data_IF_771056662433
#
_entry.id   IF_771056662433
#
_cell.length_a   1.000
_cell.length_b   1.000
_cell.length_c   1.000
_cell.angle_alpha   90.00
_cell.angle_beta   90.00
_cell.angle_gamma   90.00
#
_symmetry.space_group_name_H-M   'P 1'
#
loop_
_entity.id
_entity.type
_entity.pdbx_description
1 polymer ?
#
# COMPACT_ATOMS: atom_id res chain seq x y z
N UNK A 1 2.74 8.06 -15.49
CA UNK A 1 4.06 7.11 -16.07
C UNK A 1 3.64 6.16 -14.66
N UNK A 2 3.72 4.74 -15.34
CA UNK A 2 3.71 3.35 -15.06
C UNK A 2 4.65 2.84 -15.15
N UNK A 3 4.82 1.76 -13.77
CA UNK A 3 5.69 0.78 -14.23
C UNK A 3 5.40 -0.42 -13.41
N UNK A 4 5.94 -1.84 -14.08
CA UNK A 4 5.32 -2.82 -12.52
C UNK A 4 6.65 -3.18 -11.85
N UNK A 5 6.38 -3.62 -10.76
CA UNK A 5 7.09 -4.15 -9.72
C UNK A 5 6.66 -5.54 -9.50
N UNK A 6 7.66 -6.50 -9.33
CA UNK A 6 7.39 -8.00 -9.00
C UNK A 6 8.08 -8.24 -7.18
N UNK A 7 7.02 -7.77 -6.73
CA UNK A 7 7.33 -7.85 -5.06
C UNK A 7 6.29 -9.56 -3.78
N UNK A 8 7.29 -9.66 -2.89
CA UNK A 8 6.53 -10.52 -2.47
C UNK A 8 6.55 -9.71 -0.72
N UNK A 9 4.86 -10.02 -1.08
CA UNK A 9 3.81 -9.37 0.08
C UNK A 9 3.38 -10.38 0.79
N UNK A 10 3.56 -10.56 2.09
CA UNK A 10 3.29 -11.12 3.74
C UNK A 10 3.62 -13.20 2.80
N UNK A 11 4.41 -13.33 2.58
CA UNK A 11 4.73 -14.21 2.01
C UNK A 11 3.96 -14.85 0.74
N UNK A 12 3.29 -13.93 -0.72
CA UNK A 12 3.08 -14.05 -1.69
C UNK A 12 3.65 -13.43 -2.52
N UNK A 13 3.77 -13.31 -3.71
CA UNK A 13 4.51 -13.13 -4.93
C UNK A 13 3.02 -12.43 -5.79
N UNK A 14 3.70 -10.92 -5.84
CA UNK A 14 2.49 -10.23 -6.55
C UNK A 14 3.54 -9.38 -7.37
N UNK A 15 2.73 -8.92 -8.71
CA UNK A 15 3.13 -8.19 -9.78
C UNK A 15 1.81 -6.96 -9.77
N UNK A 16 2.97 -5.79 -9.48
CA UNK A 16 2.02 -4.89 -8.99
C UNK A 16 2.46 -3.40 -9.91
N UNK A 17 1.33 -2.97 -10.20
CA UNK A 17 1.41 -1.66 -11.27
C UNK A 17 2.13 -0.39 -9.89
N UNK A 18 3.24 0.34 -10.80
CA UNK A 18 3.89 1.09 -9.91
C UNK A 18 3.57 2.61 -10.67
N UNK A 19 2.10 3.67 -10.00
CA UNK A 19 1.87 4.57 -9.92
C UNK A 19 2.52 5.76 -10.13
N UNK A 20 3.39 6.83 -10.85
CA UNK A 20 3.73 8.26 -9.90
C UNK A 20 2.72 9.29 -10.55
N UNK A 21 2.67 10.07 -9.52
CA UNK A 21 1.90 11.05 -9.67
C UNK A 21 2.71 12.32 -10.41
N UNK A 22 1.91 12.44 -11.50
CA UNK A 22 3.51 13.68 -12.72
C UNK A 22 2.26 14.37 -13.18
N UNK A 23 2.64 15.60 -13.52
CA UNK A 23 2.43 16.29 -14.68
C UNK A 23 2.33 15.27 -15.90
N UNK A 24 2.05 15.71 -16.97
CA UNK A 24 1.36 15.29 -18.28
C UNK A 24 2.94 15.20 -19.00
N UNK A 25 3.76 16.16 -18.88
CA UNK A 25 4.48 16.78 -19.61
C UNK A 25 6.17 16.93 -18.60
N UNK A 26 6.39 16.19 -17.58
CA UNK A 26 6.98 15.66 -16.42
C UNK A 26 7.75 14.25 -16.67
N UNK A 27 8.81 14.18 -16.08
CA UNK A 27 9.33 13.17 -15.97
C UNK A 27 9.09 12.94 -14.34
N UNK A 28 9.46 11.10 -14.14
CA UNK A 28 9.27 11.00 -12.55
C UNK A 28 10.58 11.71 -12.04
N UNK A 29 10.22 12.31 -10.64
CA UNK A 29 11.25 13.08 -10.14
C UNK A 29 11.94 12.36 -9.14
N UNK A 30 13.33 12.58 -8.77
CA UNK A 30 14.06 12.06 -8.05
C UNK A 30 13.54 11.28 -6.37
N UNK A 31 13.09 12.63 -6.30
CA UNK A 31 12.32 12.06 -4.56
C UNK A 31 11.17 10.67 -4.77
N UNK A 32 10.40 10.63 -6.06
CA UNK A 32 9.70 9.50 -5.96
C UNK A 32 10.36 8.42 -6.44
N UNK A 33 11.69 8.62 -7.42
CA UNK A 33 12.58 7.30 -7.50
C UNK A 33 12.73 6.96 -6.04
N UNK A 34 13.46 7.51 -5.24
CA UNK A 34 13.80 7.50 -3.63
C UNK A 34 12.73 6.69 -3.18
N UNK A 35 11.57 7.45 -2.88
CA UNK A 35 10.56 6.80 -2.15
C UNK A 35 10.00 5.45 -2.63
N UNK A 36 10.24 4.73 -4.38
CA UNK A 36 10.08 3.54 -4.48
C UNK A 36 11.23 2.42 -4.03
N UNK A 37 12.43 2.94 -3.98
CA UNK A 37 13.29 2.67 -3.88
C UNK A 37 13.81 2.12 -1.93
N UNK A 38 12.66 2.82 -1.10
CA UNK A 38 12.57 2.59 0.39
C UNK A 38 11.33 1.89 0.55
N UNK A 39 10.23 1.90 -0.40
CA UNK A 39 9.49 1.09 -0.22
C UNK A 39 9.55 -0.48 -0.78
N UNK A 40 10.76 -0.86 -1.71
CA UNK A 40 11.31 -1.73 -2.41
C UNK A 40 11.67 -2.57 -1.43
N UNK A 41 12.44 -1.59 -0.57
CA UNK A 41 13.88 -2.38 0.33
C UNK A 41 13.24 -2.89 1.72
N UNK A 42 11.75 -2.46 2.13
CA UNK A 42 11.06 -2.14 3.28
C UNK A 42 11.04 -3.57 3.62
N UNK A 43 10.99 -3.83 4.71
CA UNK A 43 10.42 -4.99 5.50
C UNK A 43 8.51 -5.09 5.85
N UNK A 44 8.06 -4.95 4.22
CA UNK A 44 6.21 -5.21 4.41
C UNK A 44 6.09 -6.48 4.99
N UNK A 45 6.72 -7.30 5.30
CA UNK A 45 6.28 -8.41 6.46
C UNK A 45 6.04 -7.90 7.70
N UNK A 46 6.50 -7.20 8.26
CA UNK A 46 6.14 -6.29 9.83
C UNK A 46 5.21 -5.97 9.63
N UNK A 47 4.46 -5.37 8.37
CA UNK A 47 3.50 -4.78 8.21
C UNK A 47 1.85 -5.53 8.75
N UNK A 48 2.18 -6.21 8.59
CA UNK A 48 1.04 -8.02 8.67
C UNK A 48 0.17 -7.73 9.73
N UNK A 49 0.94 -7.06 11.28
CA UNK A 49 0.05 -7.28 12.20
C UNK A 49 -0.69 -6.17 12.39
N UNK A 50 -0.24 -5.40 12.28
CA UNK A 50 -0.97 -3.64 12.30
C UNK A 50 -2.40 -4.18 11.04
N UNK A 51 -1.73 -4.63 9.82
CA UNK A 51 -3.02 -4.67 8.90
C UNK A 51 -4.14 -5.54 9.29
N UNK A 52 -4.14 -6.28 9.92
CA UNK A 52 -5.26 -7.39 10.44
C UNK A 52 -5.84 -6.77 12.11
N UNK A 53 -4.81 -6.45 12.79
CA UNK A 53 -5.66 -5.29 14.00
C UNK A 53 -6.75 -4.46 13.33
N UNK A 54 -6.29 -3.72 12.78
CA UNK A 54 -6.88 -2.75 11.44
C UNK A 54 -8.51 -3.24 11.47
N UNK A 55 -8.35 -4.49 10.41
CA UNK A 55 -9.55 -5.48 9.87
C UNK A 55 -9.89 -5.47 11.36
N UNK A 56 -9.27 -6.28 11.86
CA UNK A 56 -10.48 -6.58 13.41
C UNK A 56 -11.06 -5.57 13.94
N UNK A 57 -10.58 -4.61 14.22
CA UNK A 57 -10.69 -3.35 14.80
C UNK A 57 -12.33 -2.91 13.52
N UNK A 58 -12.06 -2.75 12.52
CA UNK A 58 -13.04 -1.91 11.49
C UNK A 58 -14.31 -3.04 11.40
N UNK A 59 -14.14 -4.82 11.25
CA UNK A 59 -14.99 -5.16 10.89
C UNK A 59 -14.97 -6.88 11.82
N UNK A 60 -14.14 -6.81 12.70
CA UNK A 60 -14.63 -8.05 13.75
C UNK A 60 -15.83 -8.52 13.65
N UNK A 61 -16.69 -7.61 13.61
CA UNK A 61 -18.07 -8.69 13.65
C UNK A 61 -18.07 -10.18 12.39
N UNK A 62 -17.46 -9.45 11.31
CA UNK A 62 -17.99 -10.47 10.29
C UNK A 62 -16.83 -11.20 9.99
N UNK A 63 -15.57 -10.88 10.73
CA UNK A 63 -14.37 -12.16 10.78
C UNK A 63 -14.35 -12.96 11.81
N UNK A 64 -14.21 -12.18 12.67
CA UNK A 64 -13.82 -12.78 14.28
C UNK A 64 -12.59 -12.41 15.19
N UNK A 65 -11.95 -13.19 16.08
CA UNK A 65 -11.37 -12.89 16.33
C UNK A 65 -10.14 -12.63 15.89
N UNK A 66 -9.69 -14.06 15.10
CA UNK A 66 -8.31 -13.90 14.35
C UNK A 66 -8.58 -14.02 13.18
N UNK A 67 -7.61 -13.75 12.15
CA UNK A 67 -6.86 -14.13 10.89
C UNK A 67 -6.24 -15.07 10.79
N UNK A 68 -6.69 -15.85 9.86
CA UNK A 68 -5.11 -16.88 9.18
C UNK A 68 -5.07 -16.47 7.89
N UNK A 69 -5.69 -16.06 7.16
CA UNK A 69 -5.76 -15.61 5.80
C UNK A 69 -6.05 -14.43 5.54
N UNK A 70 -5.12 -13.12 5.99
CA UNK A 70 -5.22 -11.88 5.53
C UNK A 70 -5.58 -11.42 4.30
N UNK A 71 -4.99 -12.40 3.18
CA UNK A 71 -5.59 -12.51 1.76
C UNK A 71 -7.47 -12.51 1.12
N UNK A 72 -8.22 -13.11 2.25
CA UNK A 72 -9.41 -13.04 1.87
C UNK A 72 -9.94 -11.61 2.34
N UNK A 73 -9.08 -10.44 2.83
CA UNK A 73 -9.64 -9.26 3.01
C UNK A 73 -9.07 -8.51 2.51
N UNK A 74 -7.82 -8.54 2.76
CA UNK A 74 -7.12 -7.33 1.92
C UNK A 74 -5.90 -8.05 0.56
N UNK A 75 -6.18 -7.70 -0.52
CA UNK A 75 -5.25 -7.96 -1.71
C UNK A 75 -4.55 -6.94 -2.32
N UNK A 76 -3.19 -6.87 -2.26
CA UNK A 76 -2.55 -5.78 -3.12
C UNK A 76 -2.66 -5.65 -4.50
N UNK A 77 -2.55 -4.89 -4.96
CA UNK A 77 -2.97 -4.44 -6.78
C UNK A 77 -1.95 -3.38 -7.28
N UNK A 78 -1.52 -2.44 -6.15
CA UNK A 78 -1.46 -0.93 -6.77
C UNK A 78 -0.35 -0.68 -5.92
N UNK A 79 0.93 0.46 -6.45
CA UNK A 79 1.89 1.27 -5.41
C UNK A 79 1.94 2.72 -5.93
N UNK A 80 1.48 3.47 -5.29
CA UNK A 80 1.26 5.09 -5.68
C UNK A 80 1.95 5.75 -5.10
N UNK A 81 2.97 6.41 -5.96
CA UNK A 81 4.28 7.68 -5.75
C UNK A 81 3.85 8.88 -5.54
N UNK A 82 3.50 9.25 -4.78
CA UNK A 82 2.84 11.07 -4.47
C UNK A 82 4.15 12.06 -5.14
N UNK A 83 3.51 12.89 -6.12
CA UNK A 83 4.24 13.88 -6.58
C UNK A 83 5.07 14.85 -5.71
N UNK A 84 4.91 15.01 -4.81
CA UNK A 84 4.96 15.89 -3.46
C UNK A 84 5.11 15.16 -2.11
N UNK A 85 6.60 15.44 -1.02
CA UNK A 85 6.57 14.38 -0.54
C UNK A 85 7.43 15.30 0.42
N UNK A 86 7.66 15.53 2.22
CA UNK A 86 7.96 15.35 2.87
C UNK A 86 9.20 14.41 3.33
N UNK A 87 8.63 13.34 3.27
CA UNK A 87 9.04 12.24 3.38
C UNK A 87 8.83 10.80 2.42
N UNK A 88 10.21 10.05 2.38
CA UNK A 88 10.06 9.53 1.36
C UNK A 88 8.35 7.90 1.37
N UNK A 89 7.63 8.84 0.47
CA UNK A 89 6.28 8.32 0.67
C UNK A 89 5.58 7.31 -0.34
N UNK A 90 5.01 6.16 -0.13
CA UNK A 90 4.45 5.50 -1.02
C UNK A 90 3.40 4.52 -0.84
N UNK A 91 2.20 4.49 -1.31
CA UNK A 91 1.10 3.79 -1.29
C UNK A 91 0.98 2.58 -1.64
N UNK A 92 0.07 1.69 -0.74
CA UNK A 92 0.40 0.44 -1.20
C UNK A 92 -1.42 0.50 -0.79
N UNK A 93 -1.88 -0.03 -2.26
CA UNK A 93 -3.28 -0.05 -2.73
C UNK A 93 -4.02 -1.16 -2.63
N UNK A 94 -4.70 -1.58 -1.97
CA UNK A 94 -4.96 -2.60 -2.30
C UNK A 94 -6.85 -2.86 -2.22
N UNK A 95 -7.12 -3.90 -2.81
CA UNK A 95 -8.90 -4.35 -2.39
C UNK A 95 -8.93 -4.44 -1.29
N UNK A 96 -10.26 -4.17 -0.55
CA UNK A 96 -10.63 -4.41 0.55
C UNK A 96 -11.95 -4.78 0.52
N UNK A 97 -12.51 -6.34 0.97
CA UNK A 97 -13.58 -7.22 0.87
C UNK A 97 -14.73 -6.61 1.88
N UNK A 98 -15.10 -5.76 2.56
CA UNK A 98 -15.70 -5.08 3.62
C UNK A 98 -15.92 -3.21 2.76
N UNK A 99 -15.18 -3.01 2.05
CA UNK A 99 -14.97 -1.33 1.23
C UNK A 99 -14.81 -2.05 -0.17
N UNK A 100 -15.45 -2.46 -1.35
CA UNK A 100 -14.95 -2.62 -2.81
C UNK A 100 -14.54 -1.58 -3.50
N UNK A 101 -15.57 -0.49 -2.82
CA UNK A 101 -15.77 0.60 -4.01
C UNK A 101 -14.64 1.71 -3.53
N UNK A 102 -13.82 1.82 -2.40
CA UNK A 102 -13.09 2.60 -2.10
C UNK A 102 -11.61 2.21 -1.62
N UNK A 103 -11.57 0.83 -1.77
CA UNK A 103 -10.66 -0.22 -1.68
C UNK A 103 -9.55 0.50 -0.02
N UNK A 104 -8.29 0.37 -0.25
CA UNK A 104 -7.47 0.34 1.35
C UNK A 104 -5.96 0.74 0.78
N UNK A 105 -5.59 2.13 1.41
CA UNK A 105 -4.54 2.99 1.40
C UNK A 105 -3.55 2.29 2.41
N UNK A 106 -2.29 1.48 2.24
CA UNK A 106 -1.04 1.34 3.11
C UNK A 106 -0.34 2.65 2.71
N UNK A 107 -0.20 3.36 3.88
CA UNK A 107 0.89 4.76 3.42
C UNK A 107 2.20 3.96 4.47
N UNK A 108 3.20 3.83 3.91
CA UNK A 108 4.63 3.82 4.04
C UNK A 108 5.10 4.94 3.96
N UNK A 109 6.17 5.92 5.00
CA UNK A 109 7.45 6.30 4.89
C UNK A 109 8.12 5.81 5.51
N UNK A 110 9.34 5.91 4.11
CA UNK A 110 10.89 5.74 4.61
C UNK A 110 10.76 4.44 4.59
N UNK A 111 10.44 3.60 4.25
CA UNK A 111 9.58 2.45 4.33
C UNK A 111 8.89 1.52 5.46
N UNK A 112 7.91 2.06 6.29
CA UNK A 112 7.47 1.83 7.09
C UNK A 112 6.37 1.99 7.46
N UNK A 113 5.22 1.69 7.83
CA UNK A 113 4.23 1.38 8.27
C UNK A 113 3.51 2.32 8.71
N UNK A 114 2.77 3.63 8.49
CA UNK A 114 2.59 4.76 9.19
C UNK A 114 1.09 5.39 9.49
N UNK A 115 0.51 4.86 8.34
CA UNK A 115 -1.26 4.86 8.39
C UNK A 115 -2.16 3.73 7.38
N UNK A 116 -3.32 3.80 7.85
CA UNK A 116 -3.86 2.88 6.69
C UNK A 116 -5.33 3.62 6.71
N UNK A 117 -5.64 3.82 5.57
CA UNK A 117 -6.76 4.96 5.63
C UNK A 117 -7.26 4.39 4.15
N UNK A 118 -8.41 5.58 4.19
CA UNK A 118 -9.29 5.25 2.16
C UNK A 118 -8.00 6.27 1.69
N UNK A 119 -7.82 5.35 -0.01
CA UNK A 119 -6.94 5.85 -0.70
C UNK A 119 -7.24 7.41 -0.82
N UNK A 120 -8.32 7.97 -1.06
CA UNK A 120 -8.66 9.58 -1.18
C UNK A 120 -7.61 9.94 -0.01
N UNK A 121 -7.01 9.88 0.80
CA UNK A 121 -6.05 10.45 1.56
C UNK A 121 -4.66 10.97 1.07
N UNK A 122 -4.78 10.16 -0.01
CA UNK A 122 -3.14 9.98 -0.97
C UNK A 122 -3.59 10.51 -2.37
N UNK A 123 -4.38 10.57 -3.04
CA UNK A 123 -4.80 10.43 -4.09
C UNK A 123 -5.51 11.97 -4.70
#
# INVERSE_FOLDING_TARGET
MSEKLDLVIWNRAFSLKVLFDCFDDEEVLDSQRTALKYFKEADISASLDQVKQFCLEQNGKEIGTTIDNIFKYVVPYSVYIPRKQKESTAALLCHYRFDIENDLALIFENGNLVKICNPDYIL
#
